data_IF_756532992641
#
_entry.id   IF_756532992641
#
_cell.length_a   1.000
_cell.length_b   1.000
_cell.length_c   1.000
_cell.angle_alpha   90.00
_cell.angle_beta   90.00
_cell.angle_gamma   90.00
#
_symmetry.space_group_name_H-M   'P 1'
#
loop_
_entity.id
_entity.type
_entity.pdbx_description
1 polymer ?
#
# COMPACT_ATOMS: atom_id res chain seq x y z
N UNK A 1 9.55 -3.00 46.60
CA UNK A 1 9.72 -1.71 45.98
C UNK A 1 9.72 -2.28 44.29
N UNK A 2 9.67 -3.48 44.21
CA UNK A 2 9.80 -4.94 42.91
C UNK A 2 8.93 -4.49 42.14
N UNK A 3 7.52 -4.42 42.59
CA UNK A 3 6.21 -4.29 41.78
C UNK A 3 6.50 -3.28 41.02
N UNK A 4 7.03 -1.94 41.50
CA UNK A 4 6.88 -0.80 40.68
C UNK A 4 8.20 -0.31 39.80
N UNK A 5 9.64 -1.32 39.90
CA UNK A 5 10.20 -1.58 38.62
C UNK A 5 9.84 -2.35 37.68
N UNK A 6 8.71 -3.34 37.90
CA UNK A 6 8.03 -4.52 37.09
C UNK A 6 7.41 -3.77 35.86
N UNK A 7 6.71 -2.58 36.55
CA UNK A 7 5.22 -2.46 36.08
C UNK A 7 6.01 -0.90 35.36
N UNK A 8 6.69 -0.03 35.37
CA UNK A 8 7.41 0.55 34.91
C UNK A 8 8.35 -0.02 33.90
N UNK A 9 9.59 -1.37 34.01
CA UNK A 9 9.86 -1.66 32.94
C UNK A 9 8.41 -2.51 31.85
N UNK A 10 7.49 -2.72 32.35
CA UNK A 10 6.38 -3.08 31.61
C UNK A 10 5.80 -2.52 30.16
N UNK A 11 5.63 -1.05 31.07
CA UNK A 11 5.54 0.19 30.53
C UNK A 11 6.19 0.83 29.17
N UNK A 12 7.78 0.82 29.98
CA UNK A 12 8.74 0.80 28.86
C UNK A 12 9.14 0.02 28.29
N UNK A 13 8.72 -1.35 27.85
CA UNK A 13 8.97 -1.99 26.76
C UNK A 13 7.69 -2.50 26.01
N UNK A 14 6.28 -1.69 26.33
CA UNK A 14 5.47 -1.31 25.45
C UNK A 14 5.23 -0.01 24.76
N UNK A 15 5.93 0.87 25.69
CA UNK A 15 6.33 2.23 25.01
C UNK A 15 7.36 1.95 23.99
N UNK A 16 8.49 1.29 24.12
CA UNK A 16 9.65 0.85 23.14
C UNK A 16 9.19 0.09 21.97
N UNK A 17 8.08 -1.00 22.12
CA UNK A 17 7.23 -1.42 20.32
C UNK A 17 6.21 -0.87 20.22
N UNK A 18 5.45 0.48 20.96
CA UNK A 18 4.51 1.34 20.17
C UNK A 18 5.94 2.42 19.54
N UNK A 19 7.17 2.98 20.45
CA UNK A 19 7.44 4.29 19.57
C UNK A 19 8.88 3.76 18.31
N UNK A 20 8.61 2.28 18.06
CA UNK A 20 9.57 1.33 17.20
C UNK A 20 8.49 1.18 16.04
N UNK A 21 7.49 0.55 16.31
CA UNK A 21 6.46 0.45 15.41
C UNK A 21 6.14 2.18 14.86
N UNK A 22 5.76 2.86 15.82
CA UNK A 22 5.67 4.67 15.19
C UNK A 22 6.78 4.86 14.33
N UNK A 23 8.50 4.60 14.60
CA UNK A 23 9.26 5.19 13.87
C UNK A 23 9.52 4.87 12.69
N UNK A 24 8.99 2.85 12.79
CA UNK A 24 8.96 2.60 11.62
C UNK A 24 7.96 2.74 10.37
N UNK A 25 6.57 2.97 11.00
CA UNK A 25 5.71 3.40 10.46
C UNK A 25 5.95 4.82 9.89
N UNK A 26 6.28 5.88 10.97
CA UNK A 26 6.79 7.12 10.45
C UNK A 26 7.55 7.88 9.30
N UNK A 27 8.69 6.93 9.66
CA UNK A 27 9.98 6.13 8.01
C UNK A 27 9.07 5.64 6.73
N UNK A 28 8.64 5.51 6.70
CA UNK A 28 7.22 4.65 5.92
C UNK A 28 6.86 5.74 4.82
N UNK A 29 6.04 6.75 6.53
CA UNK A 29 5.30 8.04 6.02
C UNK A 29 6.28 9.00 5.43
N UNK A 30 7.27 9.17 6.01
CA UNK A 30 7.78 10.69 5.62
C UNK A 30 8.58 10.27 4.67
N UNK A 31 8.89 9.04 3.66
CA UNK A 31 9.16 9.12 2.54
C UNK A 31 8.29 8.81 1.78
N UNK A 32 7.02 9.27 1.83
CA UNK A 32 5.66 9.69 0.75
C UNK A 32 5.72 11.50 0.97
N UNK A 33 6.38 11.86 2.20
CA UNK A 33 6.08 13.45 2.42
C UNK A 33 7.23 14.38 1.74
N UNK A 34 8.34 13.65 0.97
CA UNK A 34 9.43 14.03 0.71
C UNK A 34 9.15 14.57 -0.90
N UNK A 35 8.14 13.70 -1.52
CA UNK A 35 7.68 14.20 -3.00
C UNK A 35 6.75 15.24 -2.82
N UNK A 36 5.91 15.71 -2.03
CA UNK A 36 4.93 16.62 -1.62
C UNK A 36 5.76 17.83 -1.71
N UNK A 37 6.67 17.97 -0.85
CA UNK A 37 8.31 19.26 -0.67
C UNK A 37 8.87 19.68 -1.94
N UNK A 38 8.76 18.63 -2.92
CA UNK A 38 10.23 18.58 -3.88
C UNK A 38 8.40 19.38 -4.90
N UNK A 39 7.11 18.95 -4.85
CA UNK A 39 6.24 19.69 -5.67
C UNK A 39 6.39 21.24 -5.11
N UNK A 40 6.13 21.41 -3.88
CA UNK A 40 5.74 22.82 -3.43
C UNK A 40 7.45 23.95 -3.94
N UNK A 41 8.49 22.78 -4.33
CA UNK A 41 9.69 23.97 -4.11
C UNK A 41 9.72 24.22 -5.67
N UNK A 42 9.17 23.40 -6.40
CA UNK A 42 9.18 23.57 -7.73
C UNK A 42 8.18 24.65 -8.49
N UNK A 43 6.83 24.16 -7.61
CA UNK A 43 5.65 25.04 -7.97
C UNK A 43 6.24 27.17 -7.25
N UNK A 44 7.19 26.90 -6.44
CA UNK A 44 7.90 28.56 -6.10
C UNK A 44 8.75 28.65 -6.70
N UNK A 45 9.88 28.23 -7.39
CA UNK A 45 10.62 28.48 -8.42
C UNK A 45 9.71 28.91 -9.53
N UNK A 46 9.15 28.33 -9.71
CA UNK A 46 8.37 28.36 -11.48
C UNK A 46 7.18 29.75 -11.36
N UNK A 47 6.77 30.13 -10.14
CA UNK A 47 6.57 31.31 -9.80
C UNK A 47 7.02 32.63 -9.30
N UNK A 48 8.73 32.46 -9.17
CA UNK A 48 9.21 33.33 -9.26
C UNK A 48 10.05 33.87 -10.36
N UNK A 49 9.78 32.55 -11.31
CA UNK A 49 10.48 32.65 -12.84
C UNK A 49 9.71 33.02 -13.66
N UNK A 50 8.59 33.36 -13.52
CA UNK A 50 7.19 33.64 -14.05
C UNK A 50 6.67 35.35 -13.76
N UNK A 51 7.48 36.21 -12.73
CA UNK A 51 7.68 37.50 -12.75
C UNK A 51 8.55 37.77 -12.88
N UNK A 52 8.36 38.87 -14.27
CA UNK A 52 9.20 40.68 -14.42
C UNK A 52 10.55 39.57 -14.93
N UNK A 53 10.93 40.54 -16.48
CA UNK A 53 11.79 40.99 -17.04
C UNK A 53 11.66 42.38 -16.79
N UNK A 54 13.12 43.23 -17.01
CA UNK A 54 13.74 43.49 -18.42
C UNK A 54 15.46 43.56 -17.80
N UNK A 55 16.17 44.11 -19.23
CA UNK A 55 17.10 43.53 -19.74
C UNK A 55 18.41 44.31 -19.21
N UNK A 56 19.90 43.33 -19.14
CA UNK A 56 20.73 43.49 -18.74
C UNK A 56 22.13 42.67 -18.58
N UNK A 57 23.10 43.16 -19.66
CA UNK A 57 24.13 42.96 -19.42
C UNK A 57 24.52 41.10 -19.47
N UNK A 58 24.96 40.85 -20.64
CA UNK A 58 25.90 39.38 -20.36
C UNK A 58 27.12 39.91 -19.58
N UNK A 59 27.16 39.57 -17.87
CA UNK A 59 28.36 39.42 -17.24
C UNK A 59 28.23 38.36 -16.84
N UNK A 60 29.92 37.66 -16.36
CA UNK A 60 30.06 36.12 -16.47
C UNK A 60 29.87 35.48 -15.63
N UNK A 61 29.10 34.38 -15.73
CA UNK A 61 28.34 33.74 -14.90
C UNK A 61 29.07 32.75 -13.76
N UNK A 62 28.20 33.86 -13.01
CA UNK A 62 29.07 33.06 -11.28
C UNK A 62 28.92 32.04 -11.51
N UNK A 63 29.67 30.90 -10.55
CA UNK A 63 29.19 29.75 -10.81
C UNK A 63 27.99 29.38 -9.67
N UNK A 64 27.31 28.56 -9.89
CA UNK A 64 26.16 28.23 -9.32
C UNK A 64 26.44 27.55 -8.05
N UNK A 65 25.97 27.66 -7.14
CA UNK A 65 26.54 27.00 -5.54
C UNK A 65 26.29 25.88 -5.60
N UNK A 66 27.51 24.85 -5.72
CA UNK A 66 27.16 23.44 -5.61
C UNK A 66 26.95 23.06 -4.59
N UNK A 67 25.45 22.11 -4.39
CA UNK A 67 24.85 22.06 -2.68
C UNK A 67 26.28 20.77 -2.32
N UNK A 68 26.36 21.34 -1.16
CA UNK A 68 27.91 20.74 -0.74
C UNK A 68 27.98 19.06 -0.78
N UNK A 69 28.64 18.80 -1.78
CA UNK A 69 29.11 17.15 -2.18
C UNK A 69 29.20 16.03 -1.45
N UNK A 70 29.95 16.93 -0.19
CA UNK A 70 30.63 15.52 0.84
C UNK A 70 28.98 14.97 1.00
N UNK A 71 28.08 15.75 1.62
CA UNK A 71 26.95 15.09 2.53
C UNK A 71 26.38 14.25 1.59
N UNK A 72 26.28 14.19 0.33
CA UNK A 72 25.44 13.13 -0.43
C UNK A 72 26.24 12.02 -0.90
N UNK A 73 27.57 12.52 -1.24
CA UNK A 73 28.82 11.12 -1.93
C UNK A 73 28.88 10.82 -0.32
N UNK A 74 29.19 11.18 0.94
CA UNK A 74 29.40 10.24 2.13
C UNK A 74 27.75 9.32 2.05
N UNK A 75 27.16 9.76 2.19
CA UNK A 75 25.57 9.28 1.83
C UNK A 75 25.83 8.19 0.81
N UNK A 76 25.92 8.76 -0.29
CA UNK A 76 26.00 7.64 -1.29
C UNK A 76 27.39 6.87 -0.92
N UNK A 77 28.05 6.97 -0.70
CA UNK A 77 29.19 5.45 0.12
C UNK A 77 29.03 5.19 0.63
N UNK A 78 28.67 5.39 2.19
CA UNK A 78 27.70 4.65 2.91
C UNK A 78 26.44 3.23 2.32
N UNK A 79 25.68 4.10 1.56
CA UNK A 79 25.15 3.62 0.54
C UNK A 79 25.83 2.19 -0.49
N UNK A 80 26.44 2.53 -1.04
CA UNK A 80 27.58 1.40 -1.79
C UNK A 80 28.40 0.38 -0.53
N UNK A 81 28.86 0.74 0.05
CA UNK A 81 29.55 -0.16 1.14
C UNK A 81 28.53 -1.04 2.20
N UNK A 82 27.25 -0.38 2.43
CA UNK A 82 25.95 -1.08 2.71
C UNK A 82 25.64 -2.02 1.50
N UNK A 83 25.49 -1.69 0.24
CA UNK A 83 25.30 -2.42 -0.72
C UNK A 83 26.42 -3.96 -0.88
N UNK A 84 27.68 -3.45 -0.77
CA UNK A 84 28.81 -4.48 -1.24
C UNK A 84 28.78 -5.23 -0.37
N UNK A 85 28.47 -4.74 0.88
CA UNK A 85 28.54 -6.07 2.38
C UNK A 85 27.32 -6.97 2.36
N UNK A 86 25.94 -6.36 1.73
CA UNK A 86 25.12 -6.69 1.64
C UNK A 86 25.11 -7.85 0.18
N UNK A 87 25.76 -7.58 -0.97
CA UNK A 87 25.87 -8.27 -1.94
C UNK A 87 26.80 -9.77 -1.76
N UNK A 88 27.90 -9.38 -0.52
CA UNK A 88 28.44 -10.40 -0.34
C UNK A 88 28.27 -11.72 0.18
N UNK A 89 27.21 -10.71 1.02
CA UNK A 89 26.35 -12.05 1.78
C UNK A 89 24.81 -12.55 1.49
N UNK A 90 24.59 -12.50 0.22
CA UNK A 90 23.42 -12.85 -0.31
C UNK A 90 23.78 -13.59 -1.84
N UNK A 91 24.37 -13.88 -2.24
CA UNK A 91 25.35 -14.60 -3.13
C UNK A 91 25.88 -16.06 -2.71
N UNK A 92 25.82 -16.07 -1.28
CA UNK A 92 25.85 -17.21 -0.42
C UNK A 92 24.67 -18.61 -1.30
N UNK A 93 24.70 -19.73 -1.34
CA UNK A 93 23.58 -20.60 -1.37
C UNK A 93 22.33 -20.21 -0.67
N UNK A 94 22.40 -19.73 0.70
CA UNK A 94 21.22 -19.60 1.76
C UNK A 94 20.74 -18.35 1.28
N UNK A 95 20.93 -17.63 0.72
CA UNK A 95 20.75 -16.23 0.67
C UNK A 95 19.43 -16.11 -0.54
N UNK A 96 19.57 -17.42 -1.54
CA UNK A 96 18.73 -17.09 -2.49
C UNK A 96 17.28 -18.35 -2.18
N UNK A 97 18.01 -18.83 -0.88
CA UNK A 97 16.37 -20.12 -0.46
C UNK A 97 15.69 -19.35 0.68
N UNK A 98 16.27 -18.72 0.88
CA UNK A 98 15.33 -17.33 2.06
C UNK A 98 14.49 -16.77 1.42
N UNK A 99 14.62 -15.68 0.44
CA UNK A 99 14.10 -15.05 -0.69
C UNK A 99 12.91 -15.98 -1.29
N UNK A 100 11.70 -16.54 -0.61
CA UNK A 100 10.89 -17.30 -1.53
C UNK A 100 10.29 -16.58 -2.69
N UNK A 101 10.11 -17.20 -3.85
CA UNK A 101 9.56 -16.66 -4.93
C UNK A 101 8.09 -16.18 -4.78
N UNK A 102 7.46 -16.28 -3.77
CA UNK A 102 6.54 -15.22 -3.26
C UNK A 102 6.61 -13.89 -3.00
N UNK A 103 8.07 -13.94 -2.53
CA UNK A 103 9.01 -12.19 -1.30
C UNK A 103 8.61 -11.52 -2.81
N UNK A 104 9.13 -12.08 -3.66
CA UNK A 104 9.67 -11.84 -5.09
C UNK A 104 7.92 -11.27 -5.64
N UNK A 105 7.36 -11.89 -5.95
CA UNK A 105 5.64 -11.33 -6.05
C UNK A 105 5.28 -10.55 -5.76
N UNK A 106 5.45 -10.26 -3.92
CA UNK A 106 5.40 -9.44 -3.60
C UNK A 106 5.78 -7.93 -3.53
N UNK A 107 6.80 -8.03 -3.36
CA UNK A 107 7.94 -6.41 -3.39
C UNK A 107 7.56 -6.18 -5.18
N UNK A 108 7.48 -6.73 -6.55
CA UNK A 108 6.97 -6.49 -7.45
C UNK A 108 5.49 -5.79 -7.33
N UNK A 109 4.28 -6.59 -6.62
CA UNK A 109 3.52 -5.97 -6.27
C UNK A 109 3.12 -4.41 -5.42
N UNK A 110 3.89 -4.37 -5.04
CA UNK A 110 4.23 -3.30 -4.54
C UNK A 110 4.76 -2.01 -5.33
N UNK A 111 5.36 -2.30 -5.77
CA UNK A 111 5.72 -1.13 -6.90
C UNK A 111 7.50 -0.86 -6.76
N UNK A 112 7.86 -2.48 -5.91
CA UNK A 112 9.56 -2.28 -5.60
C UNK A 112 10.31 -2.71 -6.75
N UNK A 113 10.86 -2.04 -7.85
CA UNK A 113 11.51 -2.73 -8.66
C UNK A 113 12.97 -2.48 -8.27
N UNK A 114 13.93 -3.32 -8.15
CA UNK A 114 15.48 -3.45 -7.99
C UNK A 114 16.05 -4.56 -7.04
N UNK A 115 16.98 -5.21 -7.85
CA UNK A 115 18.11 -6.07 -6.69
C UNK A 115 17.66 -5.61 -5.53
N UNK A 116 18.30 -4.31 -5.14
CA UNK A 116 18.73 -3.35 -3.85
C UNK A 116 17.50 -3.51 -2.91
N UNK A 117 16.81 -3.32 -3.30
CA UNK A 117 14.89 -3.55 -2.36
C UNK A 117 15.10 -4.80 -1.88
N UNK A 118 15.42 -5.52 -3.19
CA UNK A 118 15.19 -7.51 -2.33
C UNK A 118 16.20 -7.50 -1.82
N UNK A 119 17.72 -7.13 -1.47
CA UNK A 119 19.07 -7.26 -0.38
C UNK A 119 18.37 -6.83 0.96
N UNK A 120 17.64 -5.57 0.64
CA UNK A 120 17.20 -4.38 1.43
C UNK A 120 16.46 -5.71 2.74
N UNK A 121 15.55 -5.85 1.83
CA UNK A 121 14.15 -6.43 3.01
C UNK A 121 14.64 -7.95 2.57
N UNK A 122 15.67 -8.60 2.67
CA UNK A 122 15.87 -10.22 3.18
C UNK A 122 17.21 -9.97 4.10
N UNK A 123 17.74 -8.70 4.02
CA UNK A 123 18.82 -8.21 5.31
C UNK A 123 17.59 -8.15 6.59
N UNK A 124 16.66 -7.16 6.29
CA UNK A 124 15.76 -7.04 7.35
C UNK A 124 14.93 -8.24 7.79
N UNK A 125 14.39 -9.16 7.04
CA UNK A 125 14.20 -9.88 7.53
C UNK A 125 14.63 -10.93 8.51
N UNK A 126 16.25 -11.06 8.15
CA UNK A 126 17.05 -12.01 8.76
C UNK A 126 17.48 -11.20 10.47
N UNK A 127 18.02 -9.87 10.37
CA UNK A 127 18.35 -9.01 11.68
C UNK A 127 17.17 -8.37 12.18
N UNK A 128 16.49 -7.95 12.01
CA UNK A 128 15.00 -7.84 12.76
C UNK A 128 14.48 -9.05 13.26
N UNK A 129 13.79 -9.88 13.34
CA UNK A 129 13.98 -10.85 14.06
C UNK A 129 14.71 -11.41 15.36
N UNK A 130 16.11 -11.63 14.26
CA UNK A 130 17.36 -11.30 15.48
C UNK A 130 17.22 -10.55 16.57
N UNK A 131 17.30 -9.67 16.79
CA UNK A 131 17.44 -8.61 17.02
C UNK A 131 16.25 -8.05 18.56
N UNK A 132 15.37 -8.53 17.67
CA UNK A 132 14.13 -8.40 18.56
C UNK A 132 13.55 -9.51 19.53
N UNK A 133 14.55 -10.87 19.04
CA UNK A 133 14.20 -12.04 20.10
C UNK A 133 15.42 -11.71 21.10
N UNK A 134 16.85 -11.44 20.73
CA UNK A 134 17.72 -11.03 21.73
C UNK A 134 17.59 -9.90 22.99
N UNK A 135 16.68 -8.69 22.25
CA UNK A 135 16.11 -7.79 23.41
C UNK A 135 14.58 -8.15 24.31
N UNK A 136 14.08 -9.10 23.79
CA UNK A 136 12.73 -9.92 24.76
C UNK A 136 13.43 -10.87 25.37
N UNK A 137 14.66 -11.69 25.37
CA UNK A 137 15.38 -12.12 26.25
C UNK A 137 16.31 -10.93 26.88
N UNK A 138 17.23 -10.23 27.18
CA UNK A 138 17.69 -9.30 27.79
C UNK A 138 16.96 -8.51 28.58
N UNK A 139 15.43 -8.15 28.48
CA UNK A 139 14.27 -7.64 29.17
C UNK A 139 13.90 -8.44 30.08
N UNK A 140 13.70 -9.62 29.69
CA UNK A 140 13.12 -10.76 31.00
C UNK A 140 13.75 -11.02 32.00
N UNK A 141 12.94 -10.92 33.19
CA UNK A 141 13.72 -11.24 34.63
C UNK A 141 13.78 -12.45 34.99
N UNK A 142 13.59 -13.36 34.03
CA UNK A 142 13.51 -14.73 34.58
C UNK A 142 13.77 -15.67 33.09
N UNK A 143 14.94 -16.27 33.39
CA UNK A 143 15.28 -17.24 32.17
C UNK A 143 14.06 -18.20 31.09
N UNK A 144 12.67 -18.54 31.89
CA UNK A 144 11.98 -19.06 31.26
C UNK A 144 10.76 -17.50 30.99
N UNK A 145 10.64 -17.02 31.30
CA UNK A 145 10.09 -15.74 30.49
C UNK A 145 11.14 -15.27 29.09
N UNK A 146 12.19 -14.89 29.36
CA UNK A 146 13.10 -14.35 28.80
C UNK A 146 13.19 -15.43 27.47
N UNK A 147 12.43 -16.64 27.33
CA UNK A 147 12.65 -17.40 26.23
C UNK A 147 11.50 -17.31 25.52
N UNK A 148 10.38 -17.30 26.12
CA UNK A 148 8.97 -16.82 25.93
C UNK A 148 8.91 -15.14 25.10
N UNK A 149 9.31 -14.17 25.96
CA UNK A 149 9.80 -13.27 25.39
C UNK A 149 10.00 -12.98 23.64
N UNK A 150 11.84 -13.73 23.91
CA UNK A 150 12.81 -13.70 22.44
C UNK A 150 11.78 -14.78 21.42
N UNK A 151 10.81 -15.84 21.76
CA UNK A 151 9.87 -16.75 20.94
C UNK A 151 8.98 -15.60 19.97
N UNK A 152 8.50 -14.93 20.81
CA UNK A 152 7.18 -13.67 20.13
C UNK A 152 7.94 -12.67 19.57
N UNK A 153 9.02 -12.34 20.17
CA UNK A 153 9.83 -11.64 19.53
C UNK A 153 10.53 -11.75 18.08
N UNK A 154 10.50 -13.34 17.93
CA UNK A 154 11.34 -13.56 16.80
C UNK A 154 9.94 -13.75 16.01
N UNK A 155 8.87 -14.47 16.51
CA UNK A 155 7.79 -14.46 15.70
C UNK A 155 7.04 -13.62 14.71
N UNK A 156 6.98 -12.25 15.49
CA UNK A 156 6.72 -10.97 15.00
C UNK A 156 7.82 -10.36 14.20
N UNK A 157 8.88 -10.62 14.40
CA UNK A 157 9.99 -9.97 13.37
C UNK A 157 10.08 -10.66 12.18
N UNK A 158 9.74 -11.82 12.29
CA UNK A 158 9.53 -12.28 11.05
C UNK A 158 8.54 -12.23 10.40
N UNK A 159 7.52 -12.23 10.94
CA UNK A 159 5.92 -11.79 10.24
C UNK A 159 5.59 -10.71 9.89
N UNK A 160 5.83 -9.59 10.35
CA UNK A 160 5.24 -7.88 10.32
C UNK A 160 6.00 -7.51 9.03
N UNK A 161 6.93 -7.92 8.50
CA UNK A 161 7.41 -6.96 7.52
C UNK A 161 6.79 -7.69 5.85
N UNK A 162 6.40 -9.18 5.93
CA UNK A 162 5.68 -10.05 5.12
C UNK A 162 3.93 -9.54 5.05
N UNK A 163 3.50 -9.01 6.55
CA UNK A 163 1.99 -8.70 6.67
C UNK A 163 2.20 -7.08 5.71
N UNK A 164 2.86 -6.56 6.23
CA UNK A 164 2.90 -5.11 5.53
C UNK A 164 3.16 -5.12 4.55
N UNK A 165 4.06 -5.83 3.68
CA UNK A 165 4.04 -5.83 2.18
C UNK A 165 2.34 -6.19 1.49
N UNK A 166 2.18 -7.57 2.35
CA UNK A 166 0.48 -7.63 2.01
C UNK A 166 -0.11 -6.77 1.79
N UNK A 167 -0.46 -5.93 2.74
CA UNK A 167 -1.24 -4.93 3.26
C UNK A 167 -1.32 -3.94 1.73
N UNK A 168 0.09 -3.42 2.19
CA UNK A 168 0.44 -2.56 1.02
C UNK A 168 0.30 -3.11 -0.71
N UNK A 169 0.17 -3.96 -1.25
CA UNK A 169 -0.10 -4.88 -2.69
C UNK A 169 -1.38 -5.29 -2.41
N UNK A 170 -2.09 -5.63 -1.33
CA UNK A 170 -3.76 -5.51 -1.43
C UNK A 170 -4.36 -4.12 -1.64
N UNK A 171 -3.59 -2.65 -0.81
CA UNK A 171 -4.08 -1.33 -0.87
C UNK A 171 -3.91 -0.65 -2.84
N UNK A 172 -2.37 -1.44 -2.78
CA UNK A 172 -2.34 -1.09 -4.41
C UNK A 172 -2.99 -1.71 -6.02
N UNK A 173 -3.44 -3.02 -5.18
CA UNK A 173 -4.78 -3.65 -6.19
C UNK A 173 -5.65 -3.13 -6.05
N UNK A 174 -6.23 -2.22 -4.97
CA UNK A 174 -7.56 -1.62 -4.85
C UNK A 174 -7.26 -0.61 -5.39
N UNK A 175 -6.15 -0.09 -5.68
CA UNK A 175 -6.14 1.38 -6.85
C UNK A 175 -6.58 0.98 -7.88
N UNK A 176 -5.53 -0.15 -8.53
CA UNK A 176 -5.77 -0.14 -9.68
C UNK A 176 -7.29 -0.51 -9.66
N UNK A 177 -8.26 -1.42 -9.27
CA UNK A 177 -9.59 -1.40 -9.61
C UNK A 177 -10.79 0.31 -9.42
N UNK A 178 -9.68 1.12 -8.43
CA UNK A 178 -10.62 2.36 -8.52
C UNK A 178 -10.00 3.20 -9.77
N UNK A 179 -8.91 2.79 -10.56
CA UNK A 179 -8.18 3.77 -11.59
C UNK A 179 -8.47 2.97 -13.13
N UNK A 180 -9.19 1.71 -12.67
CA UNK A 180 -9.05 1.03 -14.10
C UNK A 180 -10.13 2.07 -15.16
N UNK A 181 -11.55 2.18 -14.62
CA UNK A 181 -12.21 3.05 -15.02
C UNK A 181 -12.19 4.36 -15.87
N UNK A 182 -11.47 5.08 -15.17
CA UNK A 182 -10.72 6.24 -15.28
C UNK A 182 -9.43 6.27 -16.45
N UNK A 183 -8.65 4.96 -16.34
CA UNK A 183 -7.78 4.73 -18.22
C UNK A 183 -8.73 4.63 -18.95
N UNK A 184 -9.61 3.86 -18.73
CA UNK A 184 -10.56 3.27 -19.92
C UNK A 184 -11.10 4.65 -20.71
N UNK A 185 -11.81 5.47 -20.33
CA UNK A 185 -12.26 6.72 -20.46
C UNK A 185 -11.36 7.52 -20.88
N UNK A 186 -10.17 7.86 -20.94
CA UNK A 186 -9.04 8.45 -20.92
C UNK A 186 -8.38 7.67 -22.24
N UNK A 187 -8.43 6.16 -22.67
CA UNK A 187 -8.14 5.92 -23.61
C UNK A 187 -9.24 6.22 -24.36
N UNK A 188 -10.08 6.00 -24.42
CA UNK A 188 -11.63 5.71 -25.63
C UNK A 188 -11.43 7.78 -25.71
N UNK A 189 -11.21 8.65 -25.23
CA UNK A 189 -10.91 9.93 -25.24
C UNK A 189 -10.17 10.55 -26.45
N UNK A 190 -8.72 9.61 -25.78
CA UNK A 190 -7.55 9.59 -26.81
C UNK A 190 -7.84 9.32 -28.14
N UNK A 191 -8.06 7.98 -28.59
CA UNK A 191 -8.49 7.49 -29.67
C UNK A 191 -9.61 7.80 -30.34
N UNK A 192 -10.60 8.84 -29.37
CA UNK A 192 -11.52 9.70 -29.90
C UNK A 192 -10.96 11.03 -31.32
N UNK A 193 -9.83 11.38 -30.67
CA UNK A 193 -9.20 12.50 -31.07
C UNK A 193 -8.11 12.04 -32.25
N UNK A 194 -8.44 10.69 -32.29
CA UNK A 194 -7.30 9.90 -33.77
C UNK A 194 -5.82 9.68 -33.21
N UNK A 195 -5.24 9.33 -31.82
CA UNK A 195 -4.17 9.09 -31.37
C UNK A 195 -4.04 7.46 -32.00
N UNK A 196 -3.13 6.98 -31.87
CA UNK A 196 -2.70 5.52 -31.99
C UNK A 196 -2.71 4.86 -30.59
N UNK A 197 -3.22 3.35 -30.06
CA UNK A 197 -3.16 3.13 -29.28
C UNK A 197 -2.00 3.49 -28.18
N UNK A 198 -0.64 3.34 -28.96
CA UNK A 198 0.60 3.26 -28.42
C UNK A 198 1.05 4.87 -28.08
N UNK A 199 0.36 5.66 -28.69
CA UNK A 199 0.49 7.44 -28.53
C UNK A 199 -0.28 7.37 -26.90
N UNK A 200 -1.49 6.83 -27.41
CA UNK A 200 -2.39 6.98 -25.94
C UNK A 200 -1.83 6.40 -24.51
N UNK A 201 -1.21 5.78 -24.54
CA UNK A 201 -0.58 5.25 -23.76
C UNK A 201 0.69 5.46 -23.05
N UNK A 202 1.23 6.02 -24.04
CA UNK A 202 2.59 7.24 -23.67
C UNK A 202 1.74 8.16 -23.03
N UNK A 203 0.76 9.05 -23.25
CA UNK A 203 0.41 9.99 -22.97
C UNK A 203 -0.17 9.61 -21.54
N UNK A 204 -0.78 8.62 -21.18
CA UNK A 204 -1.34 7.88 -19.92
C UNK A 204 -0.07 7.92 -18.89
N UNK A 205 0.67 7.76 -19.23
CA UNK A 205 1.99 7.11 -18.73
C UNK A 205 2.23 8.19 -18.49
N UNK A 206 2.80 9.27 -19.05
CA UNK A 206 3.50 10.33 -18.70
C UNK A 206 2.89 11.52 -17.87
N UNK A 207 1.29 11.61 -18.78
CA UNK A 207 0.65 13.39 -18.05
C UNK A 207 -0.41 12.57 -16.88
N UNK A 208 -1.24 11.35 -16.73
CA UNK A 208 -1.91 11.17 -15.66
C UNK A 208 -1.30 10.66 -14.54
N UNK A 209 -0.52 11.13 -14.21
CA UNK A 209 0.23 10.36 -13.03
C UNK A 209 -0.48 10.72 -11.93
N UNK A 210 -1.15 12.07 -11.88
CA UNK A 210 -1.82 12.73 -10.40
C UNK A 210 -3.21 11.71 -10.48
N UNK A 211 -3.99 11.19 -11.51
CA UNK A 211 -4.94 10.62 -11.18
C UNK A 211 -5.04 9.19 -11.73
N UNK A 212 -3.95 8.80 -11.94
CA UNK A 212 -3.57 7.42 -12.21
C UNK A 212 -2.31 6.55 -11.24
N UNK A 213 -2.02 6.87 -10.59
CA UNK A 213 -0.75 6.85 -10.01
C UNK A 213 -0.12 5.49 -10.07
N UNK A 214 -0.79 4.60 -9.96
CA UNK A 214 -0.11 3.16 -10.42
C UNK A 214 -0.21 2.38 -11.14
N UNK A 215 -1.71 2.97 -12.16
CA UNK A 215 -1.20 2.09 -13.70
C UNK A 215 -0.77 3.42 -14.63
N UNK A 216 -0.38 4.64 -14.78
CA UNK A 216 0.24 5.15 -15.53
C UNK A 216 1.74 5.10 -15.03
N UNK A 217 2.55 4.52 -14.02
CA UNK A 217 3.78 3.93 -12.97
C UNK A 217 4.15 2.93 -14.49
N UNK A 218 3.16 1.75 -14.03
CA UNK A 218 3.08 0.66 -14.59
C UNK A 218 2.90 0.29 -16.09
N UNK A 219 2.42 1.03 -16.79
CA UNK A 219 2.56 1.41 -18.29
C UNK A 219 3.38 2.57 -18.28
N UNK A 220 4.20 3.04 -17.65
CA UNK A 220 5.23 3.64 -17.96
C UNK A 220 6.82 3.06 -18.21
N UNK A 221 6.58 2.14 -16.86
CA UNK A 221 7.29 1.14 -17.05
C UNK A 221 7.43 0.01 -18.78
N UNK A 222 5.98 -0.40 -18.57
CA UNK A 222 5.92 -0.73 -20.06
C UNK A 222 6.17 -0.39 -21.09
N UNK A 223 5.99 0.45 -21.31
CA UNK A 223 6.61 1.48 -22.67
C UNK A 223 8.00 1.38 -22.50
N UNK A 224 8.72 1.76 -21.29
CA UNK A 224 10.64 2.06 -21.41
C UNK A 224 10.49 -0.05 -21.92
N UNK A 225 10.12 -0.70 -21.84
CA UNK A 225 10.57 -1.98 -21.84
C UNK A 225 10.32 -2.52 -23.22
N UNK A 226 9.29 -2.03 -23.59
CA UNK A 226 8.62 -1.88 -25.39
C UNK A 226 9.62 -1.27 -25.92
N UNK A 227 10.20 0.06 -25.16
CA UNK A 227 11.64 0.76 -26.41
C UNK A 227 13.08 -0.04 -25.80
N UNK A 228 12.60 -1.05 -25.21
CA UNK A 228 14.02 -1.77 -25.24
C UNK A 228 13.80 -3.16 -25.83
N UNK A 229 13.04 -3.81 -26.67
CA UNK A 229 12.59 -4.50 -27.26
C UNK A 229 12.31 -5.72 -26.92
N UNK A 230 11.48 -5.76 -25.93
CA UNK A 230 10.72 -6.48 -25.39
C UNK A 230 9.60 -6.32 -25.46
N UNK A 231 8.63 -7.55 -26.13
CA UNK A 231 7.26 -8.01 -27.18
C UNK A 231 6.18 -7.41 -26.19
N UNK A 232 5.58 -6.28 -26.76
CA UNK A 232 4.52 -5.73 -26.15
C UNK A 232 3.49 -6.26 -25.17
N UNK A 233 3.08 -7.80 -26.44
CA UNK A 233 2.33 -8.59 -25.79
C UNK A 233 2.72 -9.24 -23.98
N UNK A 234 3.94 -9.59 -23.76
CA UNK A 234 4.80 -9.98 -23.02
C UNK A 234 4.53 -9.42 -21.92
N UNK A 235 4.79 -7.76 -22.09
CA UNK A 235 5.10 -6.53 -21.44
C UNK A 235 3.82 -6.22 -20.65
N UNK A 236 2.63 -5.97 -21.64
CA UNK A 236 1.36 -6.16 -20.94
C UNK A 236 1.13 -6.96 -20.29
N UNK A 237 0.96 -8.20 -20.29
CA UNK A 237 0.27 -9.76 -19.45
C UNK A 237 1.36 -9.67 -18.42
N UNK A 238 2.20 -9.09 -18.29
CA UNK A 238 2.96 -8.94 -16.80
C UNK A 238 2.47 -8.19 -16.28
N UNK A 239 1.47 -7.08 -16.43
CA UNK A 239 0.71 -6.23 -15.43
C UNK A 239 -0.40 -6.53 -14.87
N UNK A 240 -0.91 -7.66 -16.36
CA UNK A 240 -2.02 -8.09 -15.21
C UNK A 240 -2.16 -9.51 -14.76
N UNK A 241 -0.79 -10.43 -14.82
CA UNK A 241 -0.34 -10.92 -14.05
C UNK A 241 -0.36 -10.65 -12.15
N UNK A 242 0.27 -9.00 -12.33
CA UNK A 242 0.98 -8.53 -10.59
C UNK A 242 -0.45 -8.09 -10.49
N UNK A 243 -1.05 -7.73 -10.92
CA UNK A 243 -2.28 -7.03 -10.35
C UNK A 243 -3.45 -8.05 -9.81
N UNK A 244 -3.46 -9.02 -10.18
CA UNK A 244 -4.60 -10.52 -10.81
C UNK A 244 -6.00 -9.85 -10.66
N UNK A 245 -6.15 -8.88 -11.51
CA UNK A 245 -7.51 -8.25 -11.76
C UNK A 245 -8.31 -8.56 -13.35
N UNK A 246 -9.44 -9.36 -13.29
CA UNK A 246 -9.60 -9.57 -14.30
C UNK A 246 -9.43 -8.85 -15.55
N UNK A 247 -11.30 -7.55 -14.99
CA UNK A 247 -11.26 -6.46 -15.30
C UNK A 247 -10.26 -6.15 -16.35
N UNK A 248 -8.92 -5.91 -15.71
CA UNK A 248 -7.64 -5.57 -16.50
C UNK A 248 -7.10 -5.99 -17.18
N UNK A 249 -7.29 -7.39 -17.16
CA UNK A 249 -6.76 -8.83 -18.29
C UNK A 249 -7.57 -8.54 -19.34
N UNK A 250 -8.88 -8.08 -18.65
CA UNK A 250 -9.71 -8.12 -20.12
C UNK A 250 -9.21 -6.88 -20.99
N UNK A 251 -8.91 -6.02 -20.10
CA UNK A 251 -8.50 -4.80 -21.17
C UNK A 251 -7.51 -5.08 -22.02
N UNK A 252 -6.13 -5.44 -21.01
CA UNK A 252 -4.98 -5.95 -21.93
C UNK A 252 -5.51 -6.74 -23.14
N UNK A 253 -6.13 -7.68 -22.89
CA UNK A 253 -6.43 -8.49 -23.92
C UNK A 253 -7.11 -8.18 -25.26
N UNK A 254 -7.90 -7.27 -24.86
CA UNK A 254 -8.57 -5.86 -26.26
C UNK A 254 -7.38 -5.15 -26.44
N UNK A 255 -6.84 -4.72 -25.94
CA UNK A 255 -5.53 -3.93 -26.32
C UNK A 255 -4.43 -4.46 -27.03
N UNK A 256 -4.18 -5.75 -26.85
CA UNK A 256 -3.47 -6.76 -27.12
C UNK A 256 -3.77 -7.03 -29.08
N UNK A 257 -4.85 -7.69 -29.01
CA UNK A 257 -5.76 -7.87 -29.70
C UNK A 257 -6.09 -6.91 -31.32
N UNK A 258 -6.34 -5.58 -30.62
CA UNK A 258 -6.59 -4.62 -31.18
C UNK A 258 -5.45 -3.67 -32.24
N UNK A 259 -4.15 -4.39 -31.43
CA UNK A 259 -2.71 -3.80 -31.65
C UNK A 259 -2.37 -5.08 -32.97
N UNK A 260 -2.37 -5.75 -33.06
CA UNK A 260 -2.19 -7.22 -33.70
C UNK A 260 -3.17 -6.87 -34.77
N UNK A 261 -4.42 -7.09 -34.95
CA UNK A 261 -5.14 -7.07 -36.09
C UNK A 261 -5.61 -5.71 -36.53
N UNK A 262 -5.13 -4.66 -36.48
CA UNK A 262 -5.82 -3.32 -36.74
C UNK A 262 -7.57 -3.58 -37.13
N UNK A 263 -8.01 -2.11 -36.48
CA UNK A 263 -9.26 -2.09 -36.16
C UNK A 263 -9.72 -0.65 -35.96
N UNK A 264 -11.27 -0.55 -36.03
CA UNK A 264 -11.82 0.40 -34.86
C UNK A 264 -11.71 -0.02 -33.56
N UNK A 265 -11.08 0.61 -32.45
CA UNK A 265 -11.01 0.36 -30.92
C UNK A 265 -12.13 0.64 -30.31
N UNK A 266 -12.74 1.98 -30.59
CA UNK A 266 -13.41 3.16 -30.10
C UNK A 266 -14.86 1.93 -29.43
N UNK A 267 -15.46 1.23 -30.41
CA UNK A 267 -16.35 0.67 -29.82
C UNK A 267 -16.33 -0.23 -28.76
N UNK A 268 -15.30 -1.28 -29.20
CA UNK A 268 -14.72 -2.42 -28.03
C UNK A 268 -15.14 -1.82 -26.72
N UNK A 269 -13.82 -0.41 -26.73
CA UNK A 269 -13.58 0.37 -25.86
C UNK A 269 -14.43 0.95 -25.08
N UNK A 270 -15.12 1.27 -25.68
CA UNK A 270 -16.88 2.18 -25.03
C UNK A 270 -17.74 1.19 -24.32
N UNK A 271 -17.63 -0.20 -25.38
CA UNK A 271 -18.62 -1.28 -24.60
C UNK A 271 -18.15 -1.71 -22.95
N UNK A 272 -16.45 -1.70 -23.01
CA UNK A 272 -15.59 -2.01 -22.12
C UNK A 272 -15.77 -1.31 -21.13
N UNK A 273 -16.16 -0.11 -21.60
CA UNK A 273 -16.49 1.23 -20.39
C UNK A 273 -17.53 1.01 -19.28
N UNK A 274 -18.89 0.87 -19.85
CA UNK A 274 -19.86 0.94 -20.06
C UNK A 274 -19.73 -0.34 -19.06
N UNK A 275 -19.50 -1.70 -19.24
CA UNK A 275 -19.35 -2.81 -18.17
C UNK A 275 -18.74 -2.50 -16.96
N UNK A 276 -17.84 -1.53 -17.23
CA UNK A 276 -16.89 -1.35 -15.96
C UNK A 276 -17.52 -0.40 -15.01
N UNK A 277 -18.34 0.59 -15.62
CA UNK A 277 -18.98 1.71 -14.55
C UNK A 277 -19.97 1.19 -13.95
N UNK A 278 -20.92 -0.37 -15.05
CA UNK A 278 -22.10 -0.87 -14.58
C UNK A 278 -22.05 -2.00 -13.28
N UNK A 279 -20.72 -2.65 -13.56
CA UNK A 279 -20.36 -3.11 -12.37
C UNK A 279 -19.46 -2.50 -10.50
N UNK A 280 -19.32 -1.11 -11.53
CA UNK A 280 -18.97 -0.71 -10.25
C UNK A 280 -20.18 -0.13 -9.42
N UNK A 281 -21.19 0.29 -10.36
CA UNK A 281 -22.91 0.79 -9.94
C UNK A 281 -23.64 -0.28 -8.69
N UNK A 282 -23.06 -2.24 -9.47
CA UNK A 282 -23.70 -3.30 -8.83
C UNK A 282 -22.84 -3.28 -8.03
N UNK A 283 -21.51 -3.20 -7.39
CA UNK A 283 -20.76 -3.11 -6.10
C UNK A 283 -21.31 -2.14 -5.40
N UNK A 284 -21.95 -0.41 -5.64
CA UNK A 284 -22.30 -0.26 -4.64
C UNK A 284 -23.79 0.29 -3.98
N UNK A 285 -24.89 -0.86 -5.01
CA UNK A 285 -26.00 -1.22 -4.49
C UNK A 285 -25.32 -2.61 -3.53
N UNK A 286 -25.05 -3.37 -4.12
CA UNK A 286 -24.37 -4.34 -3.30
C UNK A 286 -24.36 -3.63 -1.79
N UNK A 287 -23.20 -2.85 -1.62
CA UNK A 287 -22.76 -2.13 -0.13
C UNK A 287 -23.72 -2.00 0.29
N UNK A 288 -24.90 -1.23 -0.62
CA UNK A 288 -26.18 -0.05 0.23
C UNK A 288 -26.93 -1.35 0.76
N UNK A 289 -27.24 -2.60 -0.23
CA UNK A 289 -28.24 -3.92 0.55
C UNK A 289 -27.65 -4.15 1.72
N UNK A 290 -25.99 -4.49 2.25
CA UNK A 290 -25.71 -5.08 3.11
C UNK A 290 -25.31 -4.14 4.48
N UNK A 291 -25.67 -2.85 4.11
CA UNK A 291 -25.57 -1.92 5.29
C UNK A 291 -27.31 -1.98 5.46
N UNK A 292 -27.84 -1.50 4.51
CA UNK A 292 -29.36 -1.36 5.34
C UNK A 292 -29.86 -2.86 5.84
N UNK A 293 -29.58 -4.00 5.73
CA UNK A 293 -29.51 -5.40 6.35
C UNK A 293 -29.24 -5.61 7.74
N UNK A 294 -27.70 -4.61 7.97
CA UNK A 294 -27.32 -4.67 8.99
C UNK A 294 -28.17 -3.51 9.84
N UNK A 295 -28.65 -2.67 9.32
CA UNK A 295 -29.69 -1.59 10.21
C UNK A 295 -30.35 -2.23 10.88
N UNK A 296 -31.05 -2.93 9.78
CA UNK A 296 -32.62 -3.87 10.20
C UNK A 296 -32.21 -4.90 11.34
N UNK A 297 -30.90 -5.35 11.04
CA UNK A 297 -30.77 -6.35 12.18
C UNK A 297 -30.23 -5.74 13.59
N UNK A 298 -29.87 -4.88 13.20
CA UNK A 298 -29.29 -3.82 14.41
C UNK A 298 -30.88 -3.33 15.22
N UNK A 299 -31.79 -2.98 14.79
CA UNK A 299 -32.67 -2.39 14.83
C UNK A 299 -33.74 -3.55 16.01
N UNK A 300 -34.16 -4.64 14.75
CA UNK A 300 -34.56 -5.97 15.58
C UNK A 300 -34.34 -6.18 17.19
N UNK A 301 -32.79 -6.24 17.02
CA UNK A 301 -32.13 -6.92 18.38
C UNK A 301 -32.53 -5.98 19.84
N UNK A 302 -32.53 -4.46 19.34
CA UNK A 302 -32.65 -3.48 20.21
C UNK A 302 -34.22 -3.60 20.66
N UNK A 303 -34.92 -3.43 19.36
CA UNK A 303 -36.14 -2.58 19.65
C UNK A 303 -37.28 -3.85 20.49
N UNK A 304 -36.79 -5.22 19.75
CA UNK A 304 -37.61 -6.32 20.33
C UNK A 304 -37.91 -6.49 21.77
N UNK A 305 -36.50 -6.57 22.99
CA UNK A 305 -36.22 -6.92 23.88
C UNK A 305 -36.96 -5.79 24.63
N UNK A 306 -36.31 -4.51 24.60
CA UNK A 306 -37.15 -3.17 25.02
C UNK A 306 -38.43 -3.54 25.00
N UNK A 307 -38.82 -3.70 23.93
CA UNK A 307 -40.68 -3.80 23.71
C UNK A 307 -41.12 -4.77 24.34
N UNK A 308 -40.50 -5.97 24.68
CA UNK A 308 -40.98 -6.96 25.71
C UNK A 308 -40.64 -6.45 27.53
N UNK A 309 -39.70 -6.10 27.25
CA UNK A 309 -39.36 -5.31 28.88
C UNK A 309 -40.22 -4.39 29.38
N UNK A 310 -40.38 -3.11 28.48
CA UNK A 310 -41.47 -2.63 28.26
C UNK A 310 -43.04 -3.17 28.98
N UNK A 311 -43.93 -3.74 28.16
CA UNK A 311 -44.74 -4.44 27.91
C UNK A 311 -44.56 -5.41 29.46
N UNK A 312 -43.93 -6.55 29.05
CA UNK A 312 -44.18 -7.81 29.80
C UNK A 312 -43.66 -6.86 31.55
N UNK A 313 -42.85 -6.31 31.72
CA UNK A 313 -42.16 -5.56 33.11
C UNK A 313 -43.11 -5.81 34.08
N UNK A 314 -44.19 -4.66 34.16
CA UNK A 314 -45.45 -4.19 35.40
C UNK A 314 -46.27 -5.71 35.39
N UNK A 315 -46.74 -6.68 34.52
CA UNK A 315 -47.32 -8.10 34.38
C UNK A 315 -46.18 -9.21 35.56
N UNK A 316 -44.71 -9.25 35.00
CA UNK A 316 -43.90 -9.74 35.71
C UNK A 316 -43.34 -9.70 37.08
N UNK A 317 -43.50 -7.71 37.42
CA UNK A 317 -43.57 -7.87 38.52
C UNK A 317 -45.19 -7.90 39.68
N UNK A 318 -45.93 -7.92 39.12
CA UNK A 318 -47.36 -8.03 39.48
C UNK A 318 -47.28 -9.79 40.14
N UNK A 319 -47.22 -10.67 38.99
CA UNK A 319 -46.94 -12.02 39.57
C UNK A 319 -45.88 -12.67 40.49
N UNK A 320 -44.82 -11.69 40.76
CA UNK A 320 -43.86 -11.79 41.44
C UNK A 320 -44.03 -11.75 43.01
N UNK A 321 -44.92 -10.46 43.25
CA UNK A 321 -45.69 -9.72 44.29
C UNK A 321 -46.61 -11.23 45.20
N UNK A 322 -47.29 -11.33 44.20
CA UNK A 322 -48.86 -12.73 44.53
C UNK A 322 -48.06 -13.25 45.57
N UNK A 323 -46.67 -14.11 44.38
CA UNK A 323 -46.44 -15.30 45.26
C UNK A 323 -45.23 -14.89 46.38
N UNK A 324 -44.83 -13.77 46.17
CA UNK A 324 -43.66 -13.75 47.66
C UNK A 324 -44.86 -13.38 48.97
N UNK A 325 -46.06 -12.78 48.53
CA UNK A 325 -46.90 -12.77 49.89
C UNK A 325 -47.67 -13.95 50.29
N UNK A 326 -47.77 -15.42 49.20
CA UNK A 326 -47.95 -16.47 50.05
C UNK A 326 -47.34 -17.00 50.11
N UNK A 327 -46.16 -17.04 49.79
CA UNK A 327 -44.72 -17.45 50.59
C UNK A 327 -44.29 -16.76 51.84
N UNK A 328 -44.32 -15.65 52.72
CA UNK A 328 -44.10 -15.01 53.34
C UNK A 328 -45.45 -14.90 54.97
N UNK A 329 -46.39 -15.87 53.96
CA UNK A 329 -47.38 -15.66 55.55
C UNK A 329 -47.75 -17.03 56.01
N UNK A 330 -46.71 -17.55 56.31
CA UNK A 330 -46.45 -18.67 57.28
C UNK A 330 -45.76 -18.34 58.54
#
# INVERSE_FOLDING_TARGET
MDDVFFTLSLTAAAAGVLLFGGIAVRAVLMRQRSVRKLDSALSDLRATASGMAPPVSVAPVAPVPQPRAHGLREAQQLQQQIAKVGERWIDTPLGQRIVTEDDRKLLEECGFYGEYVRTLFGGIRMVLPLVLALLGFLVAPTVVKGLLWAFTGFAIGYLAPKWVLKQRAQDRRRRVDDELPAMVDMLRLLQGVGLSIDQSLQVIANEFHSMLPVLAAEFGRANQQFASGRPREQTLMRISRMFDNEDLKGLITLLTQVDRFGGAVQEPLRQFGMRLQENRRARMKDRIGKLTVKMTMVMVITLLPSLLIITAGPGFMGVMRSLTHISGGG
#
